data_IF_566802244409
#
_entry.id   IF_566802244409
#
_cell.length_a   1.000
_cell.length_b   1.000
_cell.length_c   1.000
_cell.angle_alpha   90.00
_cell.angle_beta   90.00
_cell.angle_gamma   90.00
#
_symmetry.space_group_name_H-M   'P 1'
#
loop_
_entity.id
_entity.type
_entity.pdbx_description
1 polymer ?
#
# COMPACT_ATOMS: atom_id res chain seq x y z
N UNK A 1 -2.81 14.73 20.26
CA UNK A 1 -1.57 14.74 18.79
C UNK A 1 -1.95 13.26 18.65
N UNK A 2 -3.00 13.12 17.60
CA UNK A 2 -3.04 11.74 16.96
C UNK A 2 -2.78 11.54 15.88
N UNK A 3 -1.35 11.03 15.55
CA UNK A 3 -0.73 10.65 14.13
C UNK A 3 -1.84 9.72 13.58
N UNK A 4 -2.81 9.28 12.52
CA UNK A 4 -3.68 8.71 12.16
C UNK A 4 -2.55 7.57 11.33
N UNK A 5 -2.54 6.82 12.62
CA UNK A 5 -1.70 5.57 12.61
C UNK A 5 -2.56 4.60 11.25
N UNK A 6 -2.19 4.06 10.44
CA UNK A 6 -2.26 3.27 9.59
C UNK A 6 -3.35 3.14 8.21
N UNK A 7 -3.69 4.93 8.39
CA UNK A 7 -4.21 5.02 6.99
C UNK A 7 -3.52 5.03 5.73
N UNK A 8 -1.93 4.86 5.70
CA UNK A 8 -0.90 4.87 4.25
C UNK A 8 -0.18 4.10 4.79
N UNK A 9 0.34 3.29 3.61
CA UNK A 9 0.82 2.04 3.69
C UNK A 9 1.99 2.27 2.51
N UNK A 10 3.20 1.46 2.36
CA UNK A 10 3.71 1.13 1.48
C UNK A 10 3.93 -0.37 0.81
N UNK A 11 3.90 -0.60 0.13
CA UNK A 11 3.68 -2.50 -0.90
C UNK A 11 5.20 -2.26 -1.69
N UNK A 12 5.41 -3.32 -0.71
CA UNK A 12 6.83 -3.86 -1.74
C UNK A 12 6.82 -4.34 -2.74
N UNK A 13 7.23 -3.99 -4.06
CA UNK A 13 7.18 -5.23 -5.05
C UNK A 13 8.22 -5.43 -5.39
N UNK A 14 8.51 -6.65 -6.48
CA UNK A 14 9.21 -7.71 -6.89
C UNK A 14 10.30 -7.02 -7.57
N UNK A 15 10.07 -5.81 -8.22
CA UNK A 15 11.51 -5.02 -8.93
C UNK A 15 12.17 -4.16 -7.75
N UNK A 16 12.06 -3.78 -6.52
CA UNK A 16 12.74 -3.26 -5.75
C UNK A 16 11.78 -1.87 -5.23
N UNK A 17 10.39 -1.47 -5.71
CA UNK A 17 10.39 0.18 -5.72
C UNK A 17 9.12 -0.92 -4.52
N UNK A 18 8.63 0.87 -4.39
CA UNK A 18 7.25 0.64 -3.51
C UNK A 18 6.05 1.57 -4.02
N UNK A 19 5.24 1.36 -3.63
CA UNK A 19 3.97 1.83 -4.28
C UNK A 19 3.08 2.27 -2.84
N UNK A 20 2.51 3.75 -2.77
CA UNK A 20 2.13 4.31 -1.19
C UNK A 20 0.47 3.54 -1.73
N UNK A 21 -0.32 3.28 -0.54
CA UNK A 21 -0.92 3.03 -1.25
C UNK A 21 -2.61 3.69 0.41
N UNK A 22 -3.53 3.73 0.22
CA UNK A 22 -4.04 4.66 1.39
C UNK A 22 -5.06 3.34 1.95
N UNK A 23 -5.12 3.04 3.07
CA UNK A 23 -6.14 2.16 3.75
C UNK A 23 -7.09 2.77 4.52
N UNK A 24 -8.26 2.12 3.86
CA UNK A 24 -9.22 1.96 4.75
C UNK A 24 -9.72 0.66 5.52
N UNK A 25 -10.45 1.85 6.57
CA UNK A 25 -11.26 1.07 7.60
C UNK A 25 -12.40 0.36 7.09
N UNK A 26 -12.08 -1.00 6.61
CA UNK A 26 -13.40 -1.51 6.18
C UNK A 26 -14.08 -2.63 6.93
N UNK A 27 -15.04 -3.23 7.98
CA UNK A 27 -15.25 -4.14 8.30
C UNK A 27 -14.91 -5.48 7.57
N UNK A 28 -14.83 -5.42 6.14
CA UNK A 28 -15.14 -6.68 5.23
C UNK A 28 -13.72 -6.30 4.43
N UNK A 29 -13.87 -7.54 3.86
CA UNK A 29 -12.51 -7.82 3.73
C UNK A 29 -12.07 -7.34 1.85
N UNK A 30 -12.82 -6.76 1.22
CA UNK A 30 -13.19 -6.15 0.21
C UNK A 30 -11.89 -4.83 -0.50
N UNK A 31 -11.67 -5.34 -1.63
CA UNK A 31 -10.48 -4.50 -2.64
C UNK A 31 -10.21 -3.22 -1.91
N UNK A 32 -11.81 -2.74 -1.77
CA UNK A 32 -12.19 -1.11 -1.78
C UNK A 32 -11.26 -0.84 -0.39
N UNK A 33 -10.96 -1.75 0.23
CA UNK A 33 -9.73 -1.24 1.48
C UNK A 33 -8.41 -0.50 1.04
N UNK A 34 -8.11 -0.62 -0.09
CA UNK A 34 -6.62 -0.16 -0.78
C UNK A 34 -7.12 0.36 -1.77
N UNK A 35 -6.38 1.99 -1.86
CA UNK A 35 -6.44 2.71 -2.70
C UNK A 35 -4.83 3.23 -2.95
N UNK A 36 -4.11 2.46 -4.37
CA UNK A 36 -2.92 3.37 -4.83
C UNK A 36 -2.98 4.82 -4.95
N UNK A 37 -1.76 5.27 -4.30
CA UNK A 37 -1.61 6.77 -5.09
C UNK A 37 -0.21 7.15 -4.96
N UNK A 38 -0.27 7.91 -6.29
CA UNK A 38 1.22 8.21 -6.96
C UNK A 38 1.89 7.59 -7.33
N UNK A 39 3.29 7.84 -7.97
CA UNK A 39 3.97 6.63 -8.66
C UNK A 39 4.96 6.11 -7.49
N UNK A 40 5.27 5.04 -8.01
CA UNK A 40 6.43 3.94 -7.42
C UNK A 40 7.58 5.07 -7.11
N UNK A 41 7.94 4.44 -5.77
CA UNK A 41 9.36 5.24 -5.34
C UNK A 41 10.11 4.01 -4.54
N UNK A 42 11.66 4.39 -4.65
CA UNK A 42 12.74 3.64 -3.93
C UNK A 42 13.25 4.58 -2.80
N UNK A 43 12.86 5.41 -2.39
CA UNK A 43 13.02 6.27 -1.13
C UNK A 43 11.59 6.05 -0.58
N UNK A 44 11.46 5.57 0.97
CA UNK A 44 10.43 5.80 1.86
C UNK A 44 11.07 6.24 3.20
N UNK A 45 10.22 6.75 3.21
CA UNK A 45 9.88 7.49 5.10
C UNK A 45 10.22 6.16 6.08
N UNK A 46 10.76 7.03 6.92
CA UNK A 46 12.06 6.13 7.92
C UNK A 46 11.12 5.35 8.82
N UNK A 47 9.96 5.94 8.78
CA UNK A 47 8.81 5.05 9.77
C UNK A 47 7.58 4.72 8.92
N UNK A 48 7.76 4.40 7.57
CA UNK A 48 6.85 3.88 6.94
C UNK A 48 6.79 2.46 7.07
N UNK A 49 4.68 2.18 7.17
CA UNK A 49 4.32 0.56 7.13
C UNK A 49 4.78 -0.08 6.07
N UNK A 50 5.50 -0.60 5.85
CA UNK A 50 5.68 -1.90 4.38
C UNK A 50 4.71 -2.83 4.69
N UNK A 51 4.18 -2.99 3.37
CA UNK A 51 3.18 -4.72 3.10
C UNK A 51 4.01 -5.50 1.92
N UNK A 52 4.35 -6.75 2.74
CA UNK A 52 4.31 -7.55 1.24
C UNK A 52 3.32 -7.71 -0.06
N UNK A 53 3.49 -8.07 -0.63
CA UNK A 53 2.46 -8.42 -2.12
C UNK A 53 1.85 -9.59 -1.64
N UNK A 54 2.19 -11.00 -0.95
CA UNK A 54 1.43 -11.53 -0.24
C UNK A 54 0.75 -11.23 1.17
N UNK A 55 0.75 -10.03 1.28
CA UNK A 55 -0.33 -9.25 2.52
C UNK A 55 -1.33 -9.01 2.03
N UNK A 56 -1.43 -8.60 0.54
CA UNK A 56 -2.43 -7.89 -0.52
C UNK A 56 -3.42 -8.78 -1.03
N UNK A 57 -4.64 -8.64 -1.25
CA UNK A 57 -5.77 -8.63 -2.47
C UNK A 57 -5.10 -9.08 -3.52
N UNK A 58 -4.84 -10.52 -4.57
CA UNK A 58 -4.59 -10.20 -5.64
C UNK A 58 -4.87 -9.35 -6.81
N UNK A 59 -5.99 -9.21 -7.00
CA UNK A 59 -6.47 -7.67 -7.67
C UNK A 59 -5.74 -6.15 -7.41
N UNK A 60 -5.15 -6.14 -6.19
CA UNK A 60 -4.65 -5.40 -5.93
C UNK A 60 -2.75 -5.38 -6.23
N UNK A 61 -2.69 -6.59 -6.58
CA UNK A 61 -0.81 -6.86 -6.87
C UNK A 61 -1.03 -6.08 -8.28
N UNK A 62 -2.26 -6.46 -9.27
CA UNK A 62 -2.08 -6.33 -10.62
C UNK A 62 -2.21 -4.26 -10.96
N UNK A 63 -2.92 -3.71 -9.83
CA UNK A 63 -2.98 -2.87 -10.25
C UNK A 63 -1.40 -1.78 -9.55
N UNK A 64 -0.55 -2.72 -8.84
CA UNK A 64 0.44 -1.87 -8.27
C UNK A 64 1.53 -2.07 -9.77
N UNK A 65 1.73 -2.72 -10.60
CA UNK A 65 2.37 -2.53 -11.81
C UNK A 65 1.63 -1.82 -12.50
N UNK A 66 0.28 -1.45 -12.98
CA UNK A 66 -0.21 -0.76 -13.37
C UNK A 66 0.11 0.85 -13.22
N UNK A 67 1.27 1.51 -12.72
CA UNK A 67 1.63 2.53 -11.83
C UNK A 67 3.09 2.96 -12.25
#
# INVERSE_FOLDING_TARGET
MALKHGKYVYIERSDGYYVKARVFKSRNDDTSKYIIIGPKTRKLPMNALILKEDQIPDNLKERLYMV
#
